data_IF_916157366901
#
_entry.id   IF_916157366901
#
_cell.length_a   1.000
_cell.length_b   1.000
_cell.length_c   1.000
_cell.angle_alpha   90.00
_cell.angle_beta   90.00
_cell.angle_gamma   90.00
#
_symmetry.space_group_name_H-M   'P 1'
#
loop_
_entity.id
_entity.type
_entity.pdbx_description
1 polymer ?
#
# COMPACT_ATOMS: atom_id res chain seq x y z
N UNK A 1 -29.38 21.14 8.78
CA UNK A 1 -28.93 22.01 7.55
C UNK A 1 -27.50 22.20 7.62
N UNK A 2 -26.74 22.05 6.55
CA UNK A 2 -25.31 22.11 6.81
C UNK A 2 -24.68 23.28 5.86
N UNK A 3 -23.58 24.06 6.47
CA UNK A 3 -22.89 25.03 5.75
C UNK A 3 -21.77 24.70 5.02
N UNK A 4 -21.23 25.42 3.85
CA UNK A 4 -20.53 24.99 3.08
C UNK A 4 -19.11 25.78 4.13
N UNK A 5 -17.70 25.13 4.62
CA UNK A 5 -16.62 25.26 5.26
C UNK A 5 -15.86 26.44 4.85
N UNK A 6 -16.22 26.62 3.23
CA UNK A 6 -15.30 27.41 2.35
C UNK A 6 -15.74 29.08 1.82
N UNK A 7 -17.01 28.95 1.83
CA UNK A 7 -17.63 29.68 1.52
C UNK A 7 -19.30 30.54 2.58
N UNK A 8 -19.79 29.40 3.28
CA UNK A 8 -20.71 29.81 4.46
C UNK A 8 -22.21 29.39 3.79
N UNK A 9 -21.97 29.41 2.00
CA UNK A 9 -23.53 28.99 1.52
C UNK A 9 -24.14 27.67 2.59
N UNK A 10 -25.36 28.09 2.43
CA UNK A 10 -26.36 26.84 3.10
C UNK A 10 -26.21 26.11 2.00
N UNK A 11 -26.51 24.68 2.40
CA UNK A 11 -26.02 23.62 1.56
C UNK A 11 -27.62 23.00 1.64
N UNK A 12 -27.83 21.72 0.75
CA UNK A 12 -28.93 20.47 0.65
C UNK A 12 -28.24 19.57 1.39
N UNK A 13 -29.12 19.00 2.04
CA UNK A 13 -28.58 17.82 2.63
C UNK A 13 -27.89 16.67 2.11
N UNK A 14 -28.17 16.86 1.00
CA UNK A 14 -27.84 15.54 -0.04
C UNK A 14 -26.54 16.10 -1.54
N UNK A 15 -26.10 17.54 -1.02
CA UNK A 15 -25.11 18.10 -2.28
C UNK A 15 -23.79 17.55 -1.99
N UNK A 16 -23.36 17.11 -3.20
CA UNK A 16 -22.22 16.39 -3.53
C UNK A 16 -21.01 17.38 -3.55
N UNK A 17 -21.43 18.65 -4.25
CA UNK A 17 -20.58 19.84 -3.90
C UNK A 17 -21.52 21.00 -3.84
N UNK A 18 -20.67 22.32 -3.35
CA UNK A 18 -21.43 23.53 -3.07
C UNK A 18 -21.29 24.06 -4.55
N UNK A 19 -22.81 24.60 -4.78
CA UNK A 19 -23.02 25.61 -5.80
C UNK A 19 -22.47 26.72 -6.40
N UNK A 20 -21.56 27.46 -4.94
CA UNK A 20 -21.26 28.57 -4.98
C UNK A 20 -19.90 28.76 -4.91
N UNK A 21 -18.90 28.13 -4.90
CA UNK A 21 -17.97 27.98 -4.43
C UNK A 21 -16.94 26.58 -5.45
N UNK A 22 -17.72 25.32 -5.77
CA UNK A 22 -17.59 24.77 -6.30
C UNK A 22 -16.82 23.17 -5.35
N UNK A 23 -16.93 23.79 -4.06
CA UNK A 23 -16.10 22.91 -3.36
C UNK A 23 -16.78 21.31 -3.32
N UNK A 24 -16.37 20.37 -3.47
CA UNK A 24 -16.89 18.70 -3.56
C UNK A 24 -16.54 18.40 -1.97
N UNK A 25 -17.95 18.20 -1.16
CA UNK A 25 -17.84 17.65 -0.36
C UNK A 25 -17.70 15.37 -0.30
N UNK A 26 -16.09 15.28 -0.66
CA UNK A 26 -16.05 13.65 -0.82
C UNK A 26 -16.24 13.25 0.75
N UNK A 27 -17.38 12.66 0.43
CA UNK A 27 -17.38 11.15 1.53
C UNK A 27 -16.10 10.19 1.33
N UNK A 28 -15.41 10.47 2.55
CA UNK A 28 -14.47 9.74 2.79
C UNK A 28 -13.78 8.97 1.90
N UNK A 29 -12.70 9.66 1.12
CA UNK A 29 -11.64 8.87 0.58
C UNK A 29 -10.53 8.55 1.83
N UNK A 30 -11.04 7.20 2.30
CA UNK A 30 -10.67 6.46 3.23
C UNK A 30 -8.93 6.16 2.94
N UNK A 31 -8.22 7.20 3.30
CA UNK A 31 -6.82 6.48 3.48
C UNK A 31 -6.53 5.19 3.44
N UNK A 32 -6.28 4.40 2.56
CA UNK A 32 -6.57 3.03 2.82
C UNK A 32 -5.45 2.48 3.13
N UNK A 33 -4.78 2.58 4.71
CA UNK A 33 -4.15 1.42 5.11
C UNK A 33 -4.25 0.41 4.61
N UNK A 34 -5.30 0.18 4.70
CA UNK A 34 -5.71 -1.57 3.92
C UNK A 34 -4.46 -1.41 2.25
N UNK A 35 -4.51 -0.89 1.46
CA UNK A 35 -3.84 -1.19 0.22
C UNK A 35 -2.20 -1.43 0.73
N UNK A 36 -1.84 -0.63 1.27
CA UNK A 36 -0.49 -0.64 2.40
C UNK A 36 0.18 -1.60 2.98
N UNK A 37 -1.57 -2.08 3.32
CA UNK A 37 -1.34 -3.56 4.33
C UNK A 37 -1.15 -4.72 3.14
N UNK A 38 -2.07 -4.55 2.09
CA UNK A 38 -2.15 -5.61 1.26
C UNK A 38 -0.40 -5.65 0.65
N UNK A 39 0.51 -4.14 0.26
CA UNK A 39 1.14 -4.56 0.02
C UNK A 39 2.10 -5.50 0.61
N UNK A 40 2.16 -4.73 2.19
CA UNK A 40 3.37 -5.42 3.00
C UNK A 40 2.97 -7.00 2.69
N UNK A 41 1.75 -7.51 2.75
CA UNK A 41 1.61 -9.09 2.61
C UNK A 41 2.24 -10.16 1.43
N UNK A 42 1.99 -8.87 0.11
CA UNK A 42 2.35 -9.38 -1.08
C UNK A 42 3.84 -9.69 -0.67
N UNK A 43 4.60 -8.81 -0.62
CA UNK A 43 5.82 -8.20 -0.58
C UNK A 43 6.65 -9.42 0.44
N UNK A 44 5.87 -9.95 1.46
CA UNK A 44 6.18 -11.10 2.91
C UNK A 44 6.02 -11.95 1.79
N UNK A 45 5.32 -12.33 0.91
CA UNK A 45 5.48 -13.83 0.46
C UNK A 45 6.25 -14.27 -0.79
N UNK A 46 7.08 -13.10 -1.23
CA UNK A 46 8.01 -13.07 -1.78
C UNK A 46 9.46 -13.75 -1.18
N UNK A 47 10.03 -13.33 -0.29
CA UNK A 47 11.05 -13.85 0.61
C UNK A 47 10.88 -15.99 0.93
N UNK A 48 9.27 -15.77 1.29
CA UNK A 48 8.82 -17.69 1.59
C UNK A 48 9.03 -17.91 0.80
N UNK A 49 8.76 -17.76 -0.70
CA UNK A 49 8.45 -18.22 -2.12
C UNK A 49 10.46 -18.48 -2.43
N UNK A 50 11.13 -17.31 -2.11
CA UNK A 50 12.28 -17.49 -2.44
C UNK A 50 13.66 -19.10 -1.46
N UNK A 51 12.72 -19.07 -0.06
CA UNK A 51 13.55 -19.64 0.41
C UNK A 51 12.93 -21.10 0.29
N UNK A 52 11.79 -21.40 -0.07
CA UNK A 52 11.44 -22.53 -0.77
C UNK A 52 11.88 -23.08 -1.85
N UNK A 53 12.35 -22.28 -2.82
CA UNK A 53 12.75 -22.03 -4.21
C UNK A 53 14.68 -22.66 -3.80
N UNK A 54 14.88 -22.07 -2.91
CA UNK A 54 16.12 -22.29 -2.40
C UNK A 54 16.11 -23.57 -1.86
N UNK A 55 15.30 -24.56 -1.24
CA UNK A 55 15.38 -25.54 -0.33
C UNK A 55 15.45 -26.48 -1.78
N UNK A 56 14.24 -26.21 -2.83
CA UNK A 56 13.87 -26.94 -4.13
C UNK A 56 15.43 -27.52 -4.68
N UNK A 57 16.57 -25.85 -5.23
CA UNK A 57 17.11 -26.21 -6.22
C UNK A 57 18.39 -26.12 -5.52
N UNK A 58 18.44 -26.47 -3.79
CA UNK A 58 20.07 -26.93 -3.40
C UNK A 58 20.49 -28.15 -4.32
N UNK A 59 19.93 -29.02 -4.69
CA UNK A 59 20.24 -30.19 -5.38
C UNK A 59 21.01 -29.92 -6.60
N UNK A 60 20.15 -29.35 -7.56
CA UNK A 60 21.10 -28.84 -8.89
C UNK A 60 21.68 -27.57 -8.90
N UNK A 61 21.79 -26.38 -9.03
CA UNK A 61 22.40 -25.27 -8.88
C UNK A 61 22.54 -23.98 -7.71
N UNK A 62 23.44 -24.61 -6.19
CA UNK A 62 23.28 -23.85 -5.45
C UNK A 62 23.79 -22.74 -5.48
N UNK A 63 24.34 -22.10 -6.63
CA UNK A 63 25.10 -21.19 -6.92
C UNK A 63 24.32 -20.05 -7.20
N UNK A 64 23.25 -20.35 -8.18
CA UNK A 64 21.97 -19.53 -8.46
C UNK A 64 20.94 -19.21 -7.51
N UNK A 65 20.56 -20.53 -6.78
CA UNK A 65 19.32 -20.56 -5.69
C UNK A 65 20.43 -19.03 -4.50
N UNK A 66 21.13 -19.62 -3.84
CA UNK A 66 21.88 -18.15 -2.78
C UNK A 66 21.95 -17.07 -3.00
N UNK A 67 22.09 -16.41 -4.61
CA UNK A 67 21.87 -15.45 -4.85
C UNK A 67 20.61 -15.19 -5.08
N UNK A 68 19.77 -16.16 -5.73
CA UNK A 68 18.06 -15.26 -5.51
C UNK A 68 17.36 -15.19 -4.18
N UNK A 69 18.18 -16.04 -3.58
CA UNK A 69 17.41 -15.73 -2.05
C UNK A 69 18.27 -14.53 -1.33
N UNK A 70 19.28 -14.53 -1.55
CA UNK A 70 20.18 -13.51 -0.49
C UNK A 70 19.33 -12.16 -1.20
N UNK A 71 18.90 -11.92 -2.34
CA UNK A 71 18.43 -10.34 -2.98
C UNK A 71 16.86 -10.74 -2.25
N UNK A 72 16.72 -11.84 -2.39
CA UNK A 72 15.11 -11.27 -2.01
C UNK A 72 14.68 -11.08 -0.56
N UNK A 73 15.60 -11.12 0.06
CA UNK A 73 15.66 -10.81 2.15
C UNK A 73 16.31 -9.17 2.01
N UNK A 74 17.44 -9.30 1.42
CA UNK A 74 17.87 -7.43 0.55
C UNK A 74 16.89 -6.94 0.93
N UNK A 75 15.83 -7.12 -0.37
CA UNK A 75 14.97 -6.05 -0.97
C UNK A 75 13.97 -6.01 0.34
N UNK A 76 13.57 -6.89 0.61
CA UNK A 76 12.27 -7.55 1.73
C UNK A 76 13.17 -6.01 3.28
N UNK A 77 14.49 -6.42 3.18
CA UNK A 77 14.34 -5.54 4.07
C UNK A 77 15.04 -4.16 4.16
N UNK A 78 15.13 -3.66 2.85
CA UNK A 78 15.18 -2.34 2.45
C UNK A 78 13.34 -1.73 2.85
N UNK A 79 12.73 -2.30 1.94
CA UNK A 79 11.48 -2.12 1.74
C UNK A 79 10.78 -1.85 3.37
N UNK A 80 11.22 -2.67 4.40
CA UNK A 80 10.83 -2.50 5.86
C UNK A 80 11.58 -1.07 6.27
N UNK A 81 13.12 -0.96 6.09
CA UNK A 81 13.51 0.19 6.33
C UNK A 81 12.68 1.29 6.29
N UNK A 82 12.49 1.73 4.87
CA UNK A 82 11.52 2.85 4.13
C UNK A 82 10.40 3.06 5.05
N UNK A 83 9.94 2.01 5.27
CA UNK A 83 8.51 2.17 5.88
C UNK A 83 8.53 2.38 7.29
N UNK A 84 9.46 2.40 8.12
CA UNK A 84 9.38 2.89 9.09
C UNK A 84 9.94 3.49 9.69
N UNK A 85 10.73 4.52 8.70
CA UNK A 85 11.06 6.33 8.56
C UNK A 85 9.63 7.05 8.24
#
# INVERSE_FOLDING_TARGET
MRYCDNCGQKLADDSKFCPNCGKRFSSSNQENNTTVIICAIVGLLFPLIGAILYYVFKNSDIKAAKTANTCAWIGFLVQLLIFLI
#
